data_IF_116453227949
#
_entry.id   IF_116453227949
#
_cell.length_a   1.000
_cell.length_b   1.000
_cell.length_c   1.000
_cell.angle_alpha   90.00
_cell.angle_beta   90.00
_cell.angle_gamma   90.00
#
_symmetry.space_group_name_H-M   'P 1'
#
loop_
_entity.id
_entity.type
_entity.pdbx_description
1 polymer ?
#
# COMPACT_ATOMS: atom_id res chain seq x y z
N UNK A 1 23.53 -7.35 0.58
CA UNK A 1 22.90 -6.13 0.61
C UNK A 1 22.10 -5.94 -0.67
N UNK A 2 21.20 -5.20 -0.93
CA UNK A 2 20.39 -4.28 -1.96
C UNK A 2 21.08 -3.52 -2.13
N UNK A 3 21.08 -3.37 -3.65
CA UNK A 3 22.45 -2.24 -4.54
C UNK A 3 21.54 -0.97 -4.11
N UNK A 4 21.93 0.50 -4.17
CA UNK A 4 21.00 1.46 -4.23
C UNK A 4 19.96 1.10 -5.31
N UNK A 5 19.68 0.70 -6.74
CA UNK A 5 19.30 0.32 -7.78
C UNK A 5 17.55 -0.68 -7.24
N UNK A 6 17.89 -1.58 -6.36
CA UNK A 6 16.87 -2.92 -5.66
C UNK A 6 16.72 -1.72 -4.66
N UNK A 7 17.00 -0.86 -3.99
CA UNK A 7 16.11 -0.07 -2.64
C UNK A 7 15.57 0.81 -3.42
N UNK A 8 15.72 1.97 -4.60
CA UNK A 8 14.89 2.81 -5.06
C UNK A 8 13.59 2.12 -5.76
N UNK A 9 13.66 1.11 -6.36
CA UNK A 9 12.45 0.69 -6.72
C UNK A 9 11.86 -0.65 -5.82
N UNK A 10 12.33 -0.61 -4.47
CA UNK A 10 11.80 -1.28 -3.57
C UNK A 10 10.80 -0.16 -2.85
N UNK A 11 10.95 1.24 -2.99
CA UNK A 11 10.65 2.42 -2.19
C UNK A 11 9.78 2.94 -2.79
N UNK A 12 9.54 2.78 -4.45
CA UNK A 12 8.73 2.98 -5.65
C UNK A 12 7.64 2.48 -5.19
N UNK A 13 7.88 0.96 -5.70
CA UNK A 13 6.69 -0.36 -5.41
C UNK A 13 5.93 -0.10 -3.94
N UNK A 14 7.03 0.29 -3.02
CA UNK A 14 6.08 -0.29 -1.97
C UNK A 14 5.03 1.31 -1.76
N UNK A 15 5.95 2.36 -2.11
CA UNK A 15 4.92 3.77 -2.20
C UNK A 15 3.25 3.49 -2.89
N UNK A 16 3.89 2.92 -4.07
CA UNK A 16 2.98 2.72 -4.90
C UNK A 16 1.89 1.83 -4.08
N UNK A 17 2.09 1.01 -3.64
CA UNK A 17 1.27 -0.21 -2.76
C UNK A 17 0.57 0.56 -1.28
N UNK A 18 1.51 1.27 -1.08
CA UNK A 18 0.60 1.97 0.08
C UNK A 18 -0.43 3.03 -0.91
N UNK A 19 -0.37 3.69 -1.37
CA UNK A 19 -1.14 4.75 -2.69
C UNK A 19 -2.40 3.99 -2.37
N UNK A 20 -1.84 2.93 -3.53
CA UNK A 20 -3.23 1.83 -4.02
C UNK A 20 -4.39 1.49 -3.23
N UNK A 21 -3.48 0.86 -1.94
CA UNK A 21 -3.99 -0.04 -0.93
C UNK A 21 -4.93 0.75 0.13
N UNK A 22 -4.67 2.35 0.51
CA UNK A 22 -5.35 3.22 1.21
C UNK A 22 -5.82 3.56 0.22
N UNK A 23 -6.21 3.95 -1.14
CA UNK A 23 -7.47 4.40 -2.20
C UNK A 23 -8.48 3.32 -2.20
N UNK A 24 -7.92 2.43 -2.34
CA UNK A 24 -9.13 1.13 -2.65
C UNK A 24 -9.78 0.57 -1.40
N UNK A 25 -8.80 0.91 0.13
CA UNK A 25 -9.96 0.65 1.47
C UNK A 25 -10.72 1.92 1.82
N UNK A 26 -10.43 3.19 1.10
CA UNK A 26 -11.55 4.50 0.89
C UNK A 26 -12.87 3.48 0.42
N UNK A 27 -12.79 3.68 -0.84
CA UNK A 27 -13.40 3.03 -1.75
C UNK A 27 -14.40 1.95 -1.12
N UNK A 28 -13.93 0.99 -1.17
CA UNK A 28 -14.85 -0.44 0.14
C UNK A 28 -15.58 0.67 0.72
N UNK A 29 -15.37 1.46 2.02
CA UNK A 29 -15.42 1.53 3.19
C UNK A 29 -16.86 2.87 2.59
N UNK A 30 -16.41 3.33 1.52
CA UNK A 30 -17.91 4.38 0.85
C UNK A 30 -18.53 3.66 0.05
N UNK A 31 -18.53 2.42 -0.17
CA UNK A 31 -19.59 1.28 -0.70
C UNK A 31 -19.50 1.62 -2.41
N UNK A 32 -18.31 1.87 -2.82
CA UNK A 32 -18.35 2.60 -4.14
C UNK A 32 -18.47 1.56 -5.24
N UNK A 33 -19.51 2.41 -6.33
CA UNK A 33 -19.80 0.71 -7.10
C UNK A 33 -18.79 0.11 -8.20
N UNK A 34 -17.50 0.60 -7.92
CA UNK A 34 -16.50 0.29 -9.70
C UNK A 34 -15.54 -0.63 -8.78
N UNK A 35 -15.84 -1.07 -6.80
CA UNK A 35 -14.82 -1.63 -6.70
C UNK A 35 -15.60 -3.19 -6.93
N UNK A 36 -16.37 -3.30 -7.65
CA UNK A 36 -16.94 -4.70 -8.05
C UNK A 36 -17.52 -5.41 -7.03
N UNK A 37 -16.54 -6.62 -6.39
CA UNK A 37 -17.54 -7.73 -5.66
C UNK A 37 -17.55 -7.09 -4.43
N UNK A 38 -16.96 -5.58 -3.82
CA UNK A 38 -17.05 -5.17 -2.87
C UNK A 38 -17.96 -4.35 -2.46
N UNK A 39 -18.56 -3.87 -3.83
CA UNK A 39 -19.92 -3.37 -3.54
C UNK A 39 -21.39 -3.80 -3.49
N UNK A 40 -21.60 -3.32 -2.50
CA UNK A 40 -23.35 -4.06 -2.23
C UNK A 40 -24.40 -3.30 -2.88
N UNK A 41 -24.66 -3.92 -4.15
CA UNK A 41 -26.11 -4.38 -4.22
C UNK A 41 -27.40 -4.73 -4.13
N UNK A 42 -28.46 -4.33 -4.13
CA UNK A 42 -29.51 -4.93 -3.52
C UNK A 42 -29.85 -6.63 -3.36
N UNK A 43 -28.68 -7.39 -4.27
CA UNK A 43 -28.78 -8.62 -4.29
C UNK A 43 -27.35 -9.62 -4.18
N UNK A 44 -26.85 -10.52 -3.17
CA UNK A 44 -25.71 -11.06 -3.16
C UNK A 44 -24.77 -10.46 -2.68
N UNK A 45 -24.71 -9.36 -2.31
CA UNK A 45 -24.16 -8.02 -1.68
C UNK A 45 -23.07 -8.75 -0.40
N UNK A 46 -21.72 -8.21 -0.73
CA UNK A 46 -21.11 -8.59 1.19
C UNK A 46 -21.58 -7.53 1.79
N UNK A 47 -22.03 -8.30 3.25
CA UNK A 47 -22.79 -7.33 4.42
C UNK A 47 -21.89 -6.30 4.97
N UNK A 48 -21.76 -5.44 5.75
CA UNK A 48 -21.47 -3.96 5.92
C UNK A 48 -20.06 -4.41 6.88
N UNK A 49 -20.49 -5.87 7.60
CA UNK A 49 -19.23 -6.48 8.75
C UNK A 49 -17.84 -6.71 7.38
N UNK A 50 -18.42 -7.47 6.50
CA UNK A 50 -17.32 -7.65 5.42
C UNK A 50 -16.39 -6.48 5.40
N UNK A 51 -17.67 -5.60 4.08
CA UNK A 51 -16.86 -4.43 3.90
C UNK A 51 -15.88 -4.08 4.45
N UNK A 52 -16.21 -3.37 5.90
CA UNK A 52 -15.60 -3.06 7.06
C UNK A 52 -14.17 -3.86 7.33
N UNK A 53 -14.45 -5.21 7.20
CA UNK A 53 -13.05 -6.03 7.12
C UNK A 53 -12.38 -5.50 6.31
N UNK A 54 -12.82 -5.56 4.97
CA UNK A 54 -11.77 -5.44 3.84
C UNK A 54 -11.46 -4.36 3.74
N UNK A 55 -11.96 -3.03 3.83
CA UNK A 55 -11.40 -1.91 4.16
C UNK A 55 -10.52 -1.68 5.13
N UNK A 56 -10.32 -2.33 6.44
CA UNK A 56 -9.17 -2.31 7.55
C UNK A 56 -8.12 -3.17 6.89
N UNK A 57 -8.55 -4.53 6.18
CA UNK A 57 -7.55 -5.20 5.66
C UNK A 57 -6.48 -4.63 4.95
N UNK A 58 -7.22 -3.47 4.19
CA UNK A 58 -6.64 -2.66 2.98
C UNK A 58 -5.51 -1.33 3.73
N UNK A 59 -6.36 -0.71 4.78
CA UNK A 59 -5.71 0.22 5.35
C UNK A 59 -4.47 -0.48 5.88
N UNK A 60 -4.19 -1.82 6.75
CA UNK A 60 -3.21 -2.57 7.75
C UNK A 60 -1.99 -2.54 6.67
N UNK A 61 -2.56 -3.20 5.17
CA UNK A 61 -1.73 -3.52 4.40
C UNK A 61 -0.46 -2.27 3.70
N UNK A 62 -1.88 -1.00 3.68
CA UNK A 62 -1.55 0.28 3.29
C UNK A 62 -0.35 0.49 3.91
N UNK A 63 -0.72 0.86 5.49
CA UNK A 63 0.42 1.09 6.18
C UNK A 63 2.08 -0.08 6.65
N UNK A 64 1.64 -1.43 6.13
CA UNK A 64 2.82 -1.93 5.93
C UNK A 64 3.49 -1.72 4.82
N UNK A 65 3.08 -1.19 3.77
CA UNK A 65 3.90 -0.77 2.29
C UNK A 65 4.26 0.61 2.94
N UNK A 66 3.79 1.38 3.82
CA UNK A 66 4.59 2.78 4.17
C UNK A 66 5.45 2.50 5.06
N UNK A 67 5.86 1.31 6.27
CA UNK A 67 7.15 0.67 7.16
C UNK A 67 8.42 0.49 5.80
N UNK A 68 7.72 -0.29 4.35
CA UNK A 68 8.78 -0.87 3.89
C UNK A 68 9.43 0.41 2.97
N UNK A 69 8.67 1.35 2.36
CA UNK A 69 9.02 2.63 1.90
C UNK A 69 10.04 3.58 2.60
N UNK A 70 9.62 3.75 4.15
CA UNK A 70 10.36 4.12 4.97
C UNK A 70 11.79 3.85 4.90
N UNK A 71 11.46 2.23 5.34
CA UNK A 71 12.99 1.40 5.25
C UNK A 71 14.01 1.61 4.05
N UNK A 72 13.55 1.34 2.98
CA UNK A 72 13.76 1.48 1.40
C UNK A 72 14.26 2.39 1.10
N UNK A 73 13.71 3.49 1.27
CA UNK A 73 14.30 5.53 1.63
C UNK A 73 15.64 5.41 2.32
N UNK A 74 15.18 4.79 3.05
CA UNK A 74 17.10 5.11 4.36
C UNK A 74 17.63 4.29 4.20
N UNK A 75 18.00 3.27 2.99
CA UNK A 75 18.78 2.30 2.62
C UNK A 75 19.21 2.83 1.13
N UNK A 76 18.50 3.92 0.51
CA UNK A 76 18.84 4.75 -0.60
C UNK A 76 19.77 5.52 -0.13
N UNK A 77 18.82 6.57 0.84
CA UNK A 77 20.13 7.64 1.62
C UNK A 77 21.23 7.06 2.18
N UNK A 78 21.25 5.68 2.76
CA UNK A 78 22.45 5.30 3.45
C UNK A 78 24.18 4.80 2.05
N UNK A 79 23.11 3.91 1.10
CA UNK A 79 24.18 3.99 -0.10
C UNK A 79 24.65 4.95 -0.96
N UNK A 80 23.93 6.13 -1.43
CA UNK A 80 24.33 7.16 -2.01
C UNK A 80 25.33 8.28 -1.24
N UNK A 81 25.39 7.91 0.29
CA UNK A 81 26.24 8.79 1.54
C UNK A 81 27.26 7.76 1.39
N UNK A 82 27.13 6.53 1.59
CA UNK A 82 28.45 5.52 1.56
C UNK A 82 29.18 5.96 -0.18
N UNK A 83 28.38 5.77 -1.26
CA UNK A 83 28.95 6.03 -2.46
C UNK A 83 29.92 7.23 -2.73
N UNK A 84 29.33 9.11 -2.22
CA UNK A 84 30.02 9.65 -2.25
C UNK A 84 31.36 9.99 -1.45
N UNK A 85 31.41 9.21 -0.38
CA UNK A 85 32.58 8.61 0.80
C UNK A 85 33.77 8.35 -0.04
N UNK A 86 33.36 7.12 -1.07
CA UNK A 86 34.60 6.23 -2.19
C UNK A 86 34.96 7.30 -3.03
#
# INVERSE_FOLDING_TARGET
MCNPVGCTFCALLSGFGAFFMFLLGICISNNYEFVGEWYSPPVGSPSEAQIKKGATSCFITGGIYIGFTVMAAVCVCYQNKKLKRS
#
